data_IF_505908431818
#
_entry.id   IF_505908431818
#
_cell.length_a   1.000
_cell.length_b   1.000
_cell.length_c   1.000
_cell.angle_alpha   90.00
_cell.angle_beta   90.00
_cell.angle_gamma   90.00
#
_symmetry.space_group_name_H-M   'P 1'
#
loop_
_entity.id
_entity.type
_entity.pdbx_description
1 polymer ?
#
# COMPACT_ATOMS: atom_id res chain seq x y z
N UNK A 1 42.66 9.77 22.19
CA UNK A 1 41.59 9.92 22.90
C UNK A 1 40.40 11.05 22.43
N UNK A 2 39.50 10.33 22.10
CA UNK A 2 38.62 9.68 22.78
C UNK A 2 37.11 8.85 21.88
N UNK A 3 36.78 7.91 22.34
CA UNK A 3 35.90 7.36 21.41
C UNK A 3 34.61 7.41 22.32
N UNK A 4 33.46 8.05 21.93
CA UNK A 4 32.58 8.04 22.78
C UNK A 4 31.30 8.11 21.15
N UNK A 5 30.22 7.76 21.03
CA UNK A 5 29.28 6.65 21.75
C UNK A 5 28.43 6.68 20.75
N UNK A 6 28.56 5.25 19.51
CA UNK A 6 27.44 5.05 18.92
C UNK A 6 27.05 3.23 19.86
N UNK A 7 25.32 4.05 20.26
CA UNK A 7 25.14 2.57 20.97
C UNK A 7 23.45 3.73 21.63
N UNK A 8 22.54 3.42 20.86
CA UNK A 8 21.58 3.57 21.77
C UNK A 8 20.05 3.91 20.62
N UNK A 9 19.63 3.60 19.73
CA UNK A 9 18.30 3.68 19.06
C UNK A 9 17.63 2.36 18.52
N UNK A 10 17.97 1.17 18.92
CA UNK A 10 17.56 0.09 18.47
C UNK A 10 16.84 -0.63 19.19
N UNK A 11 16.49 -0.37 20.46
CA UNK A 11 16.01 -1.44 21.52
C UNK A 11 14.62 -1.25 21.85
N UNK A 12 13.80 0.17 21.56
CA UNK A 12 12.74 0.91 21.42
C UNK A 12 11.44 0.11 20.86
N UNK A 13 11.10 -0.27 19.67
CA UNK A 13 10.23 -1.05 18.93
C UNK A 13 9.68 -2.30 19.64
N UNK A 14 10.91 -3.15 20.10
CA UNK A 14 10.73 -4.86 20.54
C UNK A 14 9.99 -4.34 22.04
N UNK A 15 10.23 -3.79 22.78
CA UNK A 15 9.64 -3.21 23.90
C UNK A 15 8.07 -2.65 23.77
N UNK A 16 7.85 -2.41 23.14
CA UNK A 16 6.43 -1.55 22.98
C UNK A 16 5.54 -3.12 22.32
N UNK A 17 6.10 -4.25 21.69
CA UNK A 17 5.14 -5.21 21.01
C UNK A 17 5.16 -5.77 22.24
N UNK A 18 6.25 -6.20 22.73
CA UNK A 18 5.98 -7.37 24.45
C UNK A 18 5.14 -6.84 25.29
N UNK A 19 5.00 -5.60 25.75
CA UNK A 19 3.70 -4.86 26.12
C UNK A 19 2.33 -5.26 25.59
N UNK A 20 2.60 -5.08 24.54
CA UNK A 20 1.18 -4.76 23.67
C UNK A 20 0.65 -5.96 23.90
N UNK A 21 1.44 -7.09 23.88
CA UNK A 21 0.89 -8.47 23.84
C UNK A 21 0.79 -8.85 24.75
N UNK A 22 1.52 -8.87 26.22
CA UNK A 22 1.10 -8.65 27.75
C UNK A 22 0.35 -8.46 27.63
N UNK A 23 -0.05 -7.06 27.60
CA UNK A 23 -1.22 -6.33 28.37
C UNK A 23 -2.93 -7.43 27.54
N UNK A 24 -2.72 -8.05 25.64
CA UNK A 24 -3.46 -8.69 25.17
C UNK A 24 -3.19 -10.02 25.85
N UNK A 25 -2.46 -10.62 26.50
CA UNK A 25 -2.55 -11.98 27.34
C UNK A 25 -3.15 -12.01 28.56
N UNK A 26 -3.32 -10.70 28.92
CA UNK A 26 -3.42 -10.32 30.51
C UNK A 26 -5.18 -9.94 30.38
N UNK A 27 -5.27 -9.51 29.53
CA UNK A 27 -6.69 -8.99 29.39
C UNK A 27 -7.67 -10.92 28.41
N UNK A 28 -6.69 -11.20 27.83
CA UNK A 28 -7.26 -12.78 27.96
C UNK A 28 -7.97 -13.58 28.57
N UNK A 29 -6.73 -13.44 29.96
CA UNK A 29 -6.88 -14.33 31.11
C UNK A 29 -7.74 -13.78 31.45
N UNK A 30 -8.07 -12.77 32.02
CA UNK A 30 -9.17 -11.78 32.65
C UNK A 30 -10.55 -12.02 32.19
N UNK A 31 -10.45 -12.62 31.03
CA UNK A 31 -11.78 -12.73 30.56
C UNK A 31 -12.25 -14.38 30.68
N UNK A 32 -11.12 -15.48 30.26
CA UNK A 32 -11.39 -16.25 31.24
C UNK A 32 -12.08 -16.47 32.25
N UNK A 33 -11.27 -15.98 33.27
CA UNK A 33 -11.79 -15.86 34.65
C UNK A 33 -12.92 -15.32 35.40
N UNK A 34 -13.20 -14.79 34.12
CA UNK A 34 -14.67 -13.70 34.61
C UNK A 34 -15.53 -14.86 34.09
N UNK A 35 -15.41 -15.19 32.51
CA UNK A 35 -16.23 -16.73 32.42
C UNK A 35 -16.31 -17.65 33.55
N UNK A 36 -15.09 -18.14 33.54
CA UNK A 36 -15.27 -19.21 34.77
C UNK A 36 -16.00 -19.48 36.35
N UNK A 37 -15.63 -17.28 36.65
CA UNK A 37 -16.12 -17.23 37.86
C UNK A 37 -18.04 -17.08 37.74
N UNK A 38 -18.55 -16.60 36.68
CA UNK A 38 -19.64 -16.53 36.75
C UNK A 38 -20.06 -17.75 36.55
N UNK A 39 -19.52 -18.64 35.24
CA UNK A 39 -20.57 -19.83 35.43
C UNK A 39 -20.46 -20.63 37.00
N UNK A 40 -19.06 -20.46 37.78
CA UNK A 40 -19.48 -21.22 39.52
C UNK A 40 -20.58 -20.09 39.46
N UNK A 41 -20.41 -19.20 39.70
CA UNK A 41 -21.49 -18.30 40.68
C UNK A 41 -23.04 -18.94 40.26
N UNK A 42 -23.19 -18.88 38.52
CA UNK A 42 -24.75 -19.85 38.34
C UNK A 42 -24.91 -20.82 38.88
N UNK A 43 -23.85 -21.80 39.05
CA UNK A 43 -23.57 -23.18 39.41
C UNK A 43 -24.33 -23.19 40.76
N UNK A 44 -23.41 -22.54 41.52
CA UNK A 44 -23.88 -22.20 43.14
C UNK A 44 -25.34 -21.89 43.64
N UNK A 45 -25.65 -20.90 42.90
CA UNK A 45 -26.92 -20.65 42.99
C UNK A 45 -28.04 -21.45 42.80
N UNK A 46 -27.79 -21.84 41.56
CA UNK A 46 -28.82 -23.17 41.32
C UNK A 46 -28.76 -24.33 41.89
N UNK A 47 -27.53 -24.72 42.97
CA UNK A 47 -27.63 -25.96 44.05
C UNK A 47 -28.45 -25.61 45.37
N UNK A 48 -28.08 -23.98 45.81
CA UNK A 48 -28.82 -23.26 46.69
C UNK A 48 -30.27 -23.34 46.23
N UNK A 49 -30.93 -23.01 45.13
CA UNK A 49 -31.94 -23.10 45.02
C UNK A 49 -32.83 -24.25 45.06
N UNK A 50 -31.95 -25.12 44.83
CA UNK A 50 -32.69 -26.71 45.02
C UNK A 50 -32.66 -27.40 46.13
N UNK A 51 -31.73 -26.68 46.70
CA UNK A 51 -31.59 -27.15 48.89
C UNK A 51 -33.04 -26.59 49.05
N UNK A 52 -32.86 -25.20 49.23
CA UNK A 52 -34.10 -24.63 49.61
C UNK A 52 -35.77 -25.42 49.45
N UNK A 53 -36.18 -25.20 47.74
CA UNK A 53 -36.56 -26.41 47.60
C UNK A 53 -36.92 -27.75 48.21
N UNK A 54 -35.72 -28.22 48.37
CA UNK A 54 -35.92 -29.90 49.35
C UNK A 54 -36.28 -29.75 50.79
N UNK A 55 -36.26 -28.27 51.53
CA UNK A 55 -36.53 -28.67 52.72
C UNK A 55 -38.19 -27.95 52.79
N UNK A 56 -38.59 -27.19 51.58
CA UNK A 56 -39.84 -26.59 51.44
C UNK A 56 -40.85 -27.92 51.51
N UNK A 57 -40.45 -28.93 50.81
CA UNK A 57 -41.59 -30.04 51.35
C UNK A 57 -42.63 -30.02 49.80
N UNK A 58 -42.50 -29.31 48.88
CA UNK A 58 -42.75 -28.80 47.56
C UNK A 58 -42.60 -30.28 46.73
N UNK A 59 -43.02 -31.58 46.80
CA UNK A 59 -43.01 -32.64 45.87
C UNK A 59 -43.18 -32.67 44.68
N UNK A 60 -42.10 -31.95 43.94
CA UNK A 60 -41.76 -31.64 42.59
C UNK A 60 -40.57 -32.07 42.01
N UNK A 61 -40.61 -33.51 41.68
CA UNK A 61 -39.31 -34.22 41.33
C UNK A 61 -38.66 -33.58 40.35
N UNK A 62 -37.50 -32.89 40.86
CA UNK A 62 -37.10 -31.90 40.07
C UNK A 62 -35.70 -32.99 39.39
N UNK A 63 -36.54 -33.11 38.30
CA UNK A 63 -35.82 -34.44 37.37
C UNK A 63 -34.62 -34.53 36.60
N UNK A 64 -33.57 -35.22 37.30
CA UNK A 64 -32.57 -34.87 36.26
C UNK A 64 -32.34 -34.57 35.05
N UNK A 65 -33.38 -34.62 34.14
CA UNK A 65 -33.77 -34.15 33.11
C UNK A 65 -33.72 -32.60 32.78
N UNK A 66 -34.08 -31.88 33.95
CA UNK A 66 -34.38 -30.43 34.35
C UNK A 66 -33.12 -30.23 34.61
N UNK A 67 -31.73 -30.63 35.15
CA UNK A 67 -30.58 -30.32 35.39
C UNK A 67 -29.71 -29.97 34.21
N UNK A 68 -30.34 -31.95 33.68
CA UNK A 68 -29.25 -31.02 32.26
C UNK A 68 -29.02 -30.50 31.45
N UNK A 69 -30.54 -30.04 31.07
CA UNK A 69 -31.19 -28.82 30.26
C UNK A 69 -30.57 -27.45 30.85
N UNK A 70 -30.43 -27.16 31.74
CA UNK A 70 -30.13 -26.13 32.65
C UNK A 70 -28.81 -25.94 32.59
N UNK A 71 -27.60 -26.75 33.07
CA UNK A 71 -26.46 -27.08 32.63
C UNK A 71 -26.16 -26.52 30.72
N UNK A 72 -27.17 -27.56 30.07
CA UNK A 72 -26.51 -27.22 28.84
C UNK A 72 -26.84 -25.66 28.31
N UNK A 73 -27.81 -24.93 28.85
CA UNK A 73 -28.25 -23.80 28.07
C UNK A 73 -26.96 -22.89 28.78
N UNK A 74 -26.63 -22.95 29.91
CA UNK A 74 -25.34 -22.25 30.90
C UNK A 74 -23.88 -22.89 30.33
N UNK A 75 -23.91 -23.70 29.69
CA UNK A 75 -22.57 -23.86 29.36
C UNK A 75 -22.84 -23.50 27.72
N UNK A 76 -23.56 -23.39 26.78
CA UNK A 76 -24.37 -22.74 25.71
C UNK A 76 -23.90 -21.35 25.29
N UNK A 77 -24.93 -20.32 26.45
CA UNK A 77 -24.82 -19.23 26.69
C UNK A 77 -23.36 -19.02 27.10
N UNK A 78 -22.47 -19.37 27.82
CA UNK A 78 -20.90 -18.98 28.81
C UNK A 78 -20.02 -19.46 26.89
N UNK A 79 -20.45 -20.08 26.21
CA UNK A 79 -19.62 -20.35 24.82
C UNK A 79 -20.17 -19.59 24.29
N UNK A 80 -21.33 -19.00 23.58
CA UNK A 80 -21.66 -18.16 22.61
C UNK A 80 -20.54 -16.77 22.93
N UNK A 81 -21.02 -16.46 24.65
CA UNK A 81 -20.38 -15.20 24.89
C UNK A 81 -18.87 -15.05 24.97
N UNK A 82 -18.20 -16.36 25.20
CA UNK A 82 -17.02 -16.20 24.89
C UNK A 82 -15.77 -16.49 23.74
N UNK A 83 -16.67 -17.09 22.83
CA UNK A 83 -16.93 -16.82 21.30
C UNK A 83 -16.65 -15.23 20.68
N UNK A 84 -17.59 -14.93 21.27
CA UNK A 84 -17.93 -13.40 20.80
C UNK A 84 -17.04 -12.44 20.76
N UNK A 85 -16.23 -12.55 22.47
CA UNK A 85 -15.19 -11.60 22.77
C UNK A 85 -14.04 -12.19 22.57
N UNK A 86 -13.70 -13.56 22.08
CA UNK A 86 -12.77 -13.92 21.14
C UNK A 86 -12.59 -13.68 19.65
N UNK A 87 -14.06 -13.55 19.34
CA UNK A 87 -14.02 -12.79 17.76
C UNK A 87 -13.81 -11.48 17.98
N UNK A 88 -14.01 -10.82 18.48
CA UNK A 88 -14.38 -9.27 18.63
C UNK A 88 -12.94 -8.80 19.22
N UNK A 89 -12.40 -9.57 20.39
CA UNK A 89 -10.73 -9.37 19.98
C UNK A 89 -9.68 -9.50 19.22
N UNK A 90 -9.64 -10.52 18.50
CA UNK A 90 -8.99 -11.05 17.65
C UNK A 90 -9.27 -9.83 16.31
N UNK A 91 -10.45 -9.74 16.39
CA UNK A 91 -10.77 -8.56 15.13
C UNK A 91 -10.14 -6.95 15.57
N UNK A 92 -10.26 -6.54 16.87
CA UNK A 92 -9.50 -5.58 17.21
C UNK A 92 -7.68 -5.76 17.23
N UNK A 93 -7.38 -6.48 17.77
CA UNK A 93 -6.11 -7.31 17.34
C UNK A 93 -5.60 -7.12 15.56
N UNK A 94 -6.25 -7.39 14.57
CA UNK A 94 -6.13 -7.22 13.42
C UNK A 94 -5.82 -5.57 12.96
N UNK A 95 -7.37 -5.39 13.39
CA UNK A 95 -7.33 -3.89 12.68
C UNK A 95 -6.33 -2.86 14.05
N UNK A 96 -5.77 -2.92 14.82
CA UNK A 96 -4.80 -2.60 14.89
C UNK A 96 -3.05 -2.93 14.17
N UNK A 97 -3.21 -4.30 14.15
CA UNK A 97 -1.98 -4.23 13.57
C UNK A 97 -2.02 -4.00 11.96
N UNK A 98 -2.76 -3.79 11.11
CA UNK A 98 -3.45 -3.29 10.00
C UNK A 98 -3.01 -2.08 9.92
N UNK A 99 -3.27 -1.16 10.97
CA UNK A 99 -3.08 0.21 11.50
C UNK A 99 -1.61 0.13 11.42
N UNK A 100 -0.60 -0.03 12.02
CA UNK A 100 0.48 -0.26 12.21
C UNK A 100 1.41 -0.55 11.33
N UNK A 101 1.11 -1.27 10.36
CA UNK A 101 1.87 -1.98 8.79
C UNK A 101 1.89 -0.34 8.14
N UNK A 102 0.27 0.21 8.26
CA UNK A 102 -0.11 1.33 7.49
C UNK A 102 0.89 2.51 7.96
N UNK A 103 0.83 3.07 9.47
CA UNK A 103 2.23 3.60 9.89
C UNK A 103 3.32 3.22 9.58
N UNK A 104 3.89 2.26 9.60
CA UNK A 104 5.51 1.80 9.22
C UNK A 104 5.65 1.85 8.27
N UNK A 105 4.54 1.31 6.65
CA UNK A 105 5.61 2.10 5.64
C UNK A 105 4.87 3.74 5.68
N UNK A 106 4.15 4.03 5.87
CA UNK A 106 4.10 5.88 5.53
C UNK A 106 5.72 6.50 6.60
N UNK A 107 5.80 5.98 7.73
CA UNK A 107 7.58 6.42 8.57
C UNK A 107 8.79 6.12 7.10
N UNK A 108 8.38 5.08 6.77
CA UNK A 108 9.64 3.72 5.81
C UNK A 108 9.61 5.36 4.81
N UNK A 109 8.77 5.75 4.53
CA UNK A 109 8.47 6.54 2.67
C UNK A 109 8.95 8.00 3.68
N UNK A 110 8.55 8.28 4.38
CA UNK A 110 9.10 9.47 4.56
C UNK A 110 10.50 9.47 4.88
N UNK A 111 11.34 8.81 5.93
CA UNK A 111 12.68 8.71 5.55
C UNK A 111 13.16 8.43 4.28
N UNK A 112 12.26 7.31 3.33
CA UNK A 112 13.34 7.60 2.02
C UNK A 112 13.17 8.79 1.08
N UNK A 113 12.26 9.27 1.80
CA UNK A 113 11.42 10.60 0.34
C UNK A 113 12.66 11.72 1.26
N UNK A 114 13.05 12.35 2.73
CA UNK A 114 13.73 12.62 2.91
C UNK A 114 15.39 12.37 2.56
N UNK A 115 15.54 11.15 2.41
CA UNK A 115 17.01 10.57 2.31
C UNK A 115 16.98 11.15 0.53
N UNK A 116 16.12 10.88 -0.20
CA UNK A 116 16.10 11.53 -1.51
C UNK A 116 15.74 12.93 -2.30
N UNK A 117 15.25 13.24 -0.94
CA UNK A 117 15.44 14.88 -1.52
C UNK A 117 16.89 15.76 -1.09
N UNK A 118 17.03 14.94 -0.30
CA UNK A 118 18.99 15.85 0.46
C UNK A 118 19.75 15.69 -0.39
N UNK A 119 19.87 14.41 -1.88
CA UNK A 119 20.57 14.38 -2.38
C UNK A 119 20.49 15.48 -3.30
N UNK A 120 19.89 15.47 -3.95
CA UNK A 120 19.52 16.82 -5.27
C UNK A 120 19.78 18.00 -4.44
N UNK A 121 19.12 18.51 -3.25
CA UNK A 121 19.45 19.77 -2.31
C UNK A 121 20.88 20.00 -2.09
N UNK A 122 21.86 18.84 -2.17
CA UNK A 122 23.13 19.07 -1.58
C UNK A 122 23.96 18.96 -2.84
N UNK A 123 23.58 18.29 -3.96
CA UNK A 123 24.44 19.41 -5.30
C UNK A 123 23.94 20.39 -5.77
N UNK A 124 22.81 20.86 -5.71
CA UNK A 124 21.98 22.28 -6.04
C UNK A 124 22.98 23.11 -5.32
N UNK A 125 22.98 23.24 -3.85
CA UNK A 125 24.32 23.42 -2.96
C UNK A 125 25.33 24.00 -3.43
N UNK A 126 26.34 22.62 -3.62
CA UNK A 126 27.54 22.61 -3.91
C UNK A 126 28.16 23.28 -5.28
N UNK A 127 27.25 22.82 -6.22
CA UNK A 127 26.99 23.57 -7.65
C UNK A 127 26.77 25.43 -7.30
N UNK A 128 25.49 26.12 -6.18
CA UNK A 128 25.51 27.40 -6.01
C UNK A 128 26.45 27.94 -5.40
N UNK A 129 27.45 26.92 -4.38
CA UNK A 129 28.71 27.54 -4.10
C UNK A 129 30.03 27.43 -4.76
N UNK A 130 29.97 26.78 -5.88
CA UNK A 130 31.14 27.01 -7.18
C UNK A 130 31.10 28.12 -7.92
N UNK A 131 29.68 28.25 -8.50
CA UNK A 131 29.03 29.00 -9.36
C UNK A 131 29.55 30.61 -8.47
N UNK A 132 29.41 30.75 -7.29
CA UNK A 132 29.56 31.99 -6.28
C UNK A 132 31.18 31.97 -6.36
N UNK A 133 32.02 31.11 -6.43
CA UNK A 133 33.32 31.45 -6.30
C UNK A 133 34.52 31.39 -7.98
N UNK A 134 33.21 31.52 -8.85
CA UNK A 134 33.95 31.66 -10.44
C UNK A 134 33.80 30.80 -11.18
N UNK A 135 34.36 29.48 -10.68
CA UNK A 135 34.28 28.23 -11.89
C UNK A 135 33.25 27.83 -12.37
N UNK A 136 33.29 27.95 -13.98
CA UNK A 136 32.52 27.17 -15.05
C UNK A 136 30.73 27.46 -14.71
N UNK A 137 31.16 28.88 -15.16
CA UNK A 137 29.56 29.10 -14.57
C UNK A 137 28.43 28.53 -15.81
N UNK A 138 28.47 28.54 -16.93
CA UNK A 138 27.17 27.67 -17.65
C UNK A 138 27.37 26.84 -17.27
N UNK A 139 28.21 25.66 -17.20
CA UNK A 139 28.17 24.03 -16.93
C UNK A 139 27.43 23.92 -15.89
N UNK A 140 27.40 24.88 -14.76
CA UNK A 140 27.34 24.17 -13.73
C UNK A 140 25.67 24.83 -13.08
N UNK A 141 25.43 25.89 -13.76
CA UNK A 141 24.30 26.49 -13.99
C UNK A 141 22.75 25.55 -14.86
N UNK A 142 23.39 25.11 -15.61
CA UNK A 142 22.94 23.96 -16.59
C UNK A 142 22.33 23.06 -15.66
N UNK A 143 23.68 22.43 -14.88
CA UNK A 143 23.16 21.38 -13.92
C UNK A 143 22.54 21.06 -12.70
N UNK A 144 22.02 22.85 -12.21
CA UNK A 144 21.96 22.87 -11.13
C UNK A 144 19.94 23.37 -11.61
N UNK A 145 20.07 24.11 -13.13
CA UNK A 145 18.53 23.22 -13.25
C UNK A 145 18.35 22.33 -13.67
N UNK A 146 18.91 21.31 -14.09
CA UNK A 146 18.44 19.72 -14.18
C UNK A 146 17.85 19.06 -13.33
N UNK A 147 18.72 19.48 -12.07
CA UNK A 147 18.49 18.88 -10.56
C UNK A 147 17.62 19.80 -9.69
N UNK A 148 16.86 20.75 -10.10
CA UNK A 148 15.94 22.04 -9.63
C UNK A 148 14.33 21.31 -9.84
N UNK A 149 15.00 20.64 -11.86
CA UNK A 149 13.53 20.30 -12.04
C UNK A 149 13.04 18.72 -11.36
N UNK A 150 14.53 18.18 -11.35
CA UNK A 150 14.42 16.51 -10.73
C UNK A 150 14.15 16.95 -9.36
N UNK A 151 14.00 17.80 -8.71
CA UNK A 151 13.73 18.05 -7.26
C UNK A 151 12.07 18.06 -6.88
N UNK A 152 11.71 19.17 -7.94
CA UNK A 152 10.35 19.70 -8.11
C UNK A 152 9.40 18.13 -8.66
N UNK A 153 9.81 17.32 -9.76
CA UNK A 153 9.54 16.17 -10.18
C UNK A 153 9.28 15.37 -8.86
N UNK A 154 9.78 15.25 -7.70
CA UNK A 154 10.05 14.50 -6.74
C UNK A 154 9.02 14.52 -5.88
N UNK A 155 9.60 16.12 -5.53
CA UNK A 155 8.36 16.88 -4.49
C UNK A 155 6.97 16.50 -5.09
N UNK A 156 6.56 16.46 -6.08
CA UNK A 156 5.24 16.63 -6.77
C UNK A 156 4.53 15.05 -6.27
N UNK A 157 5.74 14.06 -7.14
CA UNK A 157 5.63 12.21 -6.57
C UNK A 157 4.98 12.50 -4.95
N UNK A 158 5.61 12.78 -4.31
CA UNK A 158 5.62 12.74 -3.03
C UNK A 158 4.15 13.51 -2.60
N UNK A 159 3.73 14.77 -3.24
CA UNK A 159 2.66 15.05 -2.46
C UNK A 159 1.32 14.45 -2.75
N UNK A 160 1.52 13.76 -3.96
CA UNK A 160 0.44 13.32 -4.63
C UNK A 160 0.20 11.91 -4.09
N UNK A 161 1.47 11.04 -3.61
CA UNK A 161 1.28 9.74 -3.01
C UNK A 161 0.60 9.63 -1.64
N UNK A 162 1.24 11.25 -0.84
CA UNK A 162 0.24 11.47 0.29
C UNK A 162 -1.19 12.30 0.10
N UNK A 163 -1.26 12.38 -0.56
CA UNK A 163 -2.98 12.65 -1.31
C UNK A 163 -3.35 11.36 -1.04
N UNK A 164 -3.18 10.71 -1.87
CA UNK A 164 -3.53 9.07 -2.69
C UNK A 164 -3.72 7.97 -1.10
N UNK A 165 -2.71 8.16 -0.14
CA UNK A 165 -2.55 7.86 1.00
C UNK A 165 -3.46 8.32 1.57
N UNK A 166 -3.98 9.15 1.76
CA UNK A 166 -4.76 10.42 2.47
C UNK A 166 -5.90 10.07 1.98
N UNK A 167 -6.38 9.37 1.07
CA UNK A 167 -7.54 8.82 1.10
C UNK A 167 -8.44 10.19 0.60
N UNK A 168 -7.69 11.09 -0.33
CA UNK A 168 -8.13 11.73 -1.55
C UNK A 168 -9.03 11.50 -2.40
N UNK A 169 -10.22 12.30 -2.85
CA UNK A 169 -11.32 11.47 -4.05
C UNK A 169 -10.71 11.77 -4.88
N UNK A 170 -10.70 10.37 -5.70
CA UNK A 170 -10.91 10.35 -7.13
C UNK A 170 -12.25 11.08 -8.15
N UNK A 171 -12.16 11.41 -9.26
CA UNK A 171 -13.07 12.10 -9.66
C UNK A 171 -13.51 10.96 -10.90
N UNK A 172 -13.95 9.67 -10.50
CA UNK A 172 -14.40 8.23 -11.34
C UNK A 172 -15.59 9.41 -12.25
N UNK A 173 -14.94 8.83 -14.00
CA UNK A 173 -16.04 9.25 -14.97
C UNK A 173 -15.64 8.37 -15.77
N UNK A 174 -16.29 8.10 -16.82
CA UNK A 174 -16.36 7.51 -18.19
C UNK A 174 -14.72 7.96 -19.19
N UNK A 175 -13.87 7.30 -19.35
CA UNK A 175 -12.34 7.98 -20.45
C UNK A 175 -12.86 6.85 -21.64
N UNK A 176 -13.09 7.48 -22.60
CA UNK A 176 -12.83 6.88 -24.15
C UNK A 176 -10.94 7.07 -24.13
N UNK A 177 -10.65 5.85 -23.98
CA UNK A 177 -8.87 5.93 -24.16
C UNK A 177 -8.66 6.57 -25.32
N UNK A 178 -8.99 5.88 -26.40
CA UNK A 178 -8.45 6.57 -28.01
C UNK A 178 -8.29 7.68 -27.37
N UNK A 179 -9.48 8.79 -27.37
CA UNK A 179 -9.60 9.78 -27.42
C UNK A 179 -8.65 10.40 -26.16
N UNK A 180 -8.66 10.06 -25.22
CA UNK A 180 -7.69 10.27 -24.18
C UNK A 180 -6.26 10.17 -24.03
N UNK A 181 -5.70 9.67 -24.87
CA UNK A 181 -4.41 8.88 -25.08
C UNK A 181 -3.60 10.07 -26.07
N UNK A 182 -4.94 10.45 -27.49
CA UNK A 182 -4.41 11.12 -28.19
C UNK A 182 -4.25 12.58 -27.55
N UNK A 183 -5.04 13.09 -26.26
CA UNK A 183 -4.61 14.06 -26.01
C UNK A 183 -3.75 14.57 -24.84
N UNK A 184 -3.29 13.16 -24.39
CA UNK A 184 -2.21 13.12 -22.77
C UNK A 184 -0.85 12.81 -23.87
N UNK A 185 -0.42 12.18 -24.53
CA UNK A 185 0.59 11.48 -24.77
C UNK A 185 1.68 13.21 -25.90
N UNK A 186 0.57 13.81 -26.33
CA UNK A 186 1.53 14.86 -26.83
C UNK A 186 2.21 15.63 -25.73
N UNK A 187 2.16 15.82 -24.77
CA UNK A 187 2.29 16.44 -23.30
C UNK A 187 3.76 15.44 -22.58
N UNK A 188 3.21 14.67 -22.99
CA UNK A 188 3.98 13.53 -22.39
C UNK A 188 5.90 13.37 -23.28
N UNK A 189 5.41 13.25 -24.46
CA UNK A 189 5.92 12.91 -25.42
C UNK A 189 7.10 14.65 -25.88
N UNK A 190 6.55 15.82 -25.42
CA UNK A 190 7.24 17.19 -25.37
C UNK A 190 7.90 17.11 -24.15
N UNK A 191 7.42 16.43 -22.96
CA UNK A 191 8.72 16.54 -22.16
C UNK A 191 10.02 16.06 -21.95
N UNK A 192 9.75 14.91 -22.70
CA UNK A 192 11.08 13.93 -23.18
C UNK A 192 11.91 14.08 -24.23
N UNK A 193 11.29 14.92 -25.42
CA UNK A 193 11.57 15.49 -26.73
C UNK A 193 12.13 14.11 -27.63
N UNK A 194 13.76 14.17 -27.91
CA UNK A 194 14.03 13.05 -29.26
C UNK A 194 14.28 12.08 -28.44
N UNK A 195 14.07 11.81 -26.65
CA UNK A 195 14.93 10.77 -25.73
C UNK A 195 13.38 9.96 -25.92
N UNK A 196 12.61 10.36 -26.53
CA UNK A 196 11.10 9.27 -26.29
C UNK A 196 10.23 9.02 -27.57
N UNK A 197 10.23 8.13 -28.36
CA UNK A 197 9.13 7.39 -29.08
C UNK A 197 8.40 7.12 -28.55
N UNK A 198 6.80 7.43 -28.43
CA UNK A 198 5.95 7.20 -27.57
C UNK A 198 4.25 6.54 -29.10
N UNK A 199 4.29 5.69 -29.05
CA UNK A 199 3.13 5.44 -29.90
C UNK A 199 2.06 4.88 -29.28
N UNK A 200 0.90 4.80 -29.81
CA UNK A 200 -0.65 4.34 -29.39
C UNK A 200 -1.60 3.57 -30.40
N UNK A 201 -1.55 2.20 -30.31
CA UNK A 201 -2.15 1.75 -31.17
C UNK A 201 -3.65 0.83 -30.16
N UNK A 202 -4.64 2.00 -30.35
CA UNK A 202 -5.69 1.26 -29.36
C UNK A 202 -7.15 1.86 -30.06
N UNK A 203 -7.54 0.84 -30.51
CA UNK A 203 -9.02 0.45 -31.04
C UNK A 203 -10.16 2.03 -30.78
N UNK A 204 -10.48 2.60 -31.36
CA UNK A 204 -11.90 3.91 -30.92
C UNK A 204 -12.77 3.14 -30.71
N UNK A 205 -13.47 1.64 -31.00
CA UNK A 205 -14.60 1.21 -30.78
C UNK A 205 -14.61 0.48 -29.66
N UNK A 206 -13.09 0.82 -28.45
CA UNK A 206 -13.33 0.28 -27.10
C UNK A 206 -14.32 0.77 -26.66
N UNK A 207 -15.30 -0.05 -25.09
CA UNK A 207 -15.52 0.71 -24.68
C UNK A 207 -15.31 1.83 -23.87
N UNK A 208 -15.97 3.28 -23.14
CA UNK A 208 -14.94 3.12 -22.43
C UNK A 208 -14.60 2.80 -20.88
N UNK A 209 -13.65 3.26 -20.31
CA UNK A 209 -12.98 2.74 -19.01
C UNK A 209 -13.78 3.78 -18.01
N UNK A 210 -13.88 3.11 -16.75
CA UNK A 210 -14.30 3.87 -15.49
C UNK A 210 -12.80 4.26 -15.14
N UNK A 211 -12.50 5.36 -14.51
CA UNK A 211 -11.71 6.04 -13.75
C UNK A 211 -11.22 7.43 -13.74
N UNK A 212 -10.18 7.70 -13.03
CA UNK A 212 -9.80 9.63 -13.41
C UNK A 212 -9.17 9.68 -14.61
N UNK A 213 -8.70 10.68 -14.96
CA UNK A 213 -8.16 11.33 -16.22
C UNK A 213 -7.14 11.20 -15.48
N UNK A 214 -6.76 11.87 -14.60
CA UNK A 214 -5.71 12.86 -13.92
C UNK A 214 -4.75 11.62 -13.36
N UNK A 215 -5.55 10.98 -12.53
CA UNK A 215 -4.72 9.39 -11.88
C UNK A 215 -4.49 8.72 -13.39
N UNK A 216 -5.04 8.33 -14.57
CA UNK A 216 -4.41 7.58 -15.50
C UNK A 216 -3.00 8.44 -16.07
N UNK A 217 -3.27 9.62 -16.49
CA UNK A 217 -2.19 10.76 -16.81
C UNK A 217 -0.46 10.51 -15.98
N UNK A 218 -0.95 10.34 -14.64
CA UNK A 218 0.01 10.43 -13.51
C UNK A 218 0.69 8.83 -13.60
N UNK A 219 -0.47 7.91 -13.78
CA UNK A 219 0.40 6.39 -14.17
C UNK A 219 0.57 6.77 -14.95
N UNK A 220 0.98 7.07 -17.01
CA UNK A 220 1.30 6.83 -18.02
C UNK A 220 2.35 7.64 -17.82
N UNK A 221 2.60 9.14 -17.41
CA UNK A 221 4.00 9.60 -16.63
C UNK A 221 4.92 8.73 -16.30
N UNK A 222 4.43 8.23 -14.99
CA UNK A 222 5.38 6.98 -14.14
C UNK A 222 5.63 6.04 -14.83
N UNK A 223 5.07 5.50 -15.39
CA UNK A 223 5.59 4.14 -16.66
C UNK A 223 6.71 5.28 -17.49
N UNK A 224 6.29 5.92 -18.39
CA UNK A 224 7.26 6.75 -19.10
C UNK A 224 8.61 7.24 -18.90
N UNK A 225 8.71 7.63 -17.28
CA UNK A 225 10.10 8.36 -16.77
C UNK A 225 10.66 7.21 -16.45
N UNK A 226 10.17 6.06 -16.04
CA UNK A 226 10.64 5.01 -15.45
C UNK A 226 11.60 4.25 -17.21
N UNK A 227 10.81 3.95 -17.75
CA UNK A 227 11.01 3.62 -19.30
C UNK A 227 12.72 4.40 -19.30
N UNK A 228 12.17 5.92 -19.72
CA UNK A 228 13.80 7.08 -20.04
C UNK A 228 14.54 6.85 -18.86
N UNK A 229 14.46 6.68 -17.67
CA UNK A 229 15.14 6.54 -16.58
C UNK A 229 16.57 5.51 -16.78
N UNK A 230 15.36 4.26 -16.85
CA UNK A 230 16.45 3.08 -16.79
C UNK A 230 17.03 2.24 -18.04
N UNK A 231 16.32 2.82 -19.25
CA UNK A 231 16.65 2.30 -20.63
C UNK A 231 18.29 2.96 -21.13
N UNK A 232 18.93 1.98 -21.54
CA UNK A 232 20.09 2.04 -21.99
C UNK A 232 19.98 2.67 -23.94
N UNK A 233 18.87 2.57 -24.14
CA UNK A 233 18.64 2.93 -25.26
C UNK A 233 18.34 4.54 -25.83
N UNK A 234 18.58 4.99 -26.56
CA UNK A 234 17.81 6.34 -27.00
C UNK A 234 18.09 6.52 -28.79
N UNK A 235 16.53 6.32 -28.84
CA UNK A 235 15.53 7.01 -28.07
C UNK A 235 14.66 5.36 -27.43
N UNK A 236 14.29 5.86 -26.34
CA UNK A 236 13.31 4.73 -25.97
C UNK A 236 11.95 4.52 -26.47
N UNK A 237 11.61 3.78 -26.87
CA UNK A 237 10.43 3.48 -27.46
C UNK A 237 9.47 2.75 -26.79
N UNK A 238 8.45 3.21 -26.91
CA UNK A 238 7.34 2.87 -25.77
C UNK A 238 5.88 2.66 -27.03
N UNK A 239 5.39 1.31 -26.56
CA UNK A 239 4.18 0.94 -27.54
C UNK A 239 3.10 1.26 -26.22
N UNK A 240 2.20 1.54 -26.83
CA UNK A 240 0.26 1.29 -25.51
C UNK A 240 -0.14 0.41 -26.87
N UNK A 241 -0.91 -0.32 -26.61
CA UNK A 241 -1.95 -1.20 -27.18
C UNK A 241 -3.14 -1.25 -25.90
N UNK A 242 -4.71 -1.54 -26.32
CA UNK A 242 -5.35 -1.84 -25.72
C UNK A 242 -6.20 -2.57 -26.40
N UNK A 243 -7.06 -3.86 -25.73
CA UNK A 243 -7.84 -4.65 -26.15
C UNK A 243 -8.78 -4.95 -24.72
N UNK A 244 -10.07 -5.73 -25.17
CA UNK A 244 -11.39 -5.62 -24.57
C UNK A 244 -11.15 -7.08 -23.61
N UNK A 245 -11.09 -7.82 -22.36
CA UNK A 245 -11.07 -8.55 -21.85
C UNK A 245 -11.96 -8.51 -21.10
N UNK A 246 -13.61 -9.23 -21.07
CA UNK A 246 -14.59 -9.77 -20.45
C UNK A 246 -15.12 -8.00 -19.75
N UNK A 247 -15.46 -7.69 -18.41
CA UNK A 247 -15.26 -6.81 -17.91
C UNK A 247 -14.67 -5.36 -17.54
N UNK A 248 -13.20 -5.96 -18.36
CA UNK A 248 -12.34 -5.08 -18.39
C UNK A 248 -11.72 -4.56 -19.82
N UNK A 249 -10.78 -3.32 -20.21
CA UNK A 249 -10.08 -3.06 -20.92
C UNK A 249 -8.56 -3.02 -20.06
N UNK A 250 -8.02 -3.92 -21.09
CA UNK A 250 -6.56 -4.04 -20.50
C UNK A 250 -5.50 -3.17 -21.50
N UNK A 251 -5.27 -1.89 -21.22
CA UNK A 251 -4.40 -1.22 -21.58
C UNK A 251 -2.55 -1.73 -21.45
N UNK A 252 -1.66 -2.24 -22.34
CA UNK A 252 -0.85 -2.69 -22.25
C UNK A 252 0.47 -1.73 -22.72
N UNK A 253 1.41 -1.44 -21.64
CA UNK A 253 2.68 -0.81 -21.80
C UNK A 253 3.60 -1.96 -22.30
N UNK A 254 4.37 -1.53 -23.19
CA UNK A 254 5.62 -1.91 -23.07
C UNK A 254 6.78 -1.00 -23.69
N UNK A 255 8.18 -1.26 -23.49
CA UNK A 255 9.29 -0.02 -23.84
C UNK A 255 10.36 -1.31 -24.71
N UNK A 256 11.15 -0.69 -25.27
CA UNK A 256 12.60 -1.43 -25.70
C UNK A 256 13.41 -1.37 -24.84
N UNK A 257 13.45 -1.40 -23.46
CA UNK A 257 14.55 -1.31 -22.55
C UNK A 257 15.05 -2.57 -22.03
N UNK A 258 15.79 -2.88 -21.30
CA UNK A 258 16.75 -4.18 -21.01
C UNK A 258 15.81 -4.95 -20.15
N UNK A 259 14.61 -4.32 -20.12
CA UNK A 259 13.59 -5.06 -19.08
C UNK A 259 14.35 -5.08 -17.57
N UNK A 260 13.84 -5.52 -16.57
CA UNK A 260 13.95 -5.75 -14.45
C UNK A 260 14.51 -7.40 -14.71
N UNK A 261 15.89 -7.80 -14.33
CA UNK A 261 16.18 -9.40 -13.98
C UNK A 261 15.16 -9.37 -13.15
N UNK A 262 15.63 -10.75 -12.51
CA UNK A 262 15.05 -11.42 -11.79
C UNK A 262 14.42 -10.97 -10.30
N UNK A 263 13.17 -10.93 -10.09
CA UNK A 263 12.60 -10.14 -8.95
C UNK A 263 11.35 -9.62 -9.24
N UNK A 264 10.56 -9.77 -10.19
CA UNK A 264 9.41 -9.06 -10.75
C UNK A 264 8.52 -8.96 -9.22
N UNK A 265 8.35 -10.36 -8.27
CA UNK A 265 7.43 -10.32 -7.33
C UNK A 265 7.68 -9.01 -6.17
N UNK A 266 8.59 -8.36 -6.20
CA UNK A 266 8.69 -6.95 -5.55
C UNK A 266 8.35 -5.34 -6.21
N UNK A 267 8.17 -5.89 -7.61
CA UNK A 267 7.77 -4.42 -8.47
C UNK A 267 6.81 -4.22 -8.10
N UNK A 268 6.67 -2.64 -7.66
CA UNK A 268 5.37 -1.97 -7.14
C UNK A 268 5.02 -2.33 -5.73
N UNK A 269 5.93 -2.56 -4.87
CA UNK A 269 6.20 -2.43 -3.42
C UNK A 269 6.51 -1.56 -2.88
N UNK A 270 6.64 -0.79 -2.08
CA UNK A 270 6.75 0.41 -1.41
C UNK A 270 8.23 0.09 -1.20
N UNK A 271 9.31 0.80 -2.12
CA UNK A 271 10.73 0.61 -1.73
C UNK A 271 11.38 -1.11 -2.60
N UNK A 272 10.36 -1.29 -3.51
CA UNK A 272 10.87 -2.48 -4.22
C UNK A 272 11.62 -2.27 -5.23
N UNK A 273 12.84 -2.29 -5.25
CA UNK A 273 13.87 -2.10 -6.05
C UNK A 273 14.16 -3.06 -6.75
N UNK A 274 14.92 -2.88 -8.19
CA UNK A 274 15.41 -3.95 -8.43
C UNK A 274 17.02 -3.58 -8.39
N UNK A 275 17.87 -4.68 -8.73
CA UNK A 275 19.44 -4.93 -7.70
C UNK A 275 19.79 -3.70 -8.71
N UNK A 276 19.31 -2.90 -9.49
CA UNK A 276 20.22 -1.97 -10.76
C UNK A 276 19.49 -0.77 -10.63
N UNK A 277 18.17 -0.55 -9.55
CA UNK A 277 18.16 1.01 -9.87
C UNK A 277 18.00 1.83 -8.83
N UNK A 278 18.43 3.21 -9.49
CA UNK A 278 18.89 4.17 -8.66
C UNK A 278 17.17 5.42 -8.39
N UNK A 279 16.75 4.85 -7.41
CA UNK A 279 15.52 5.59 -7.37
C UNK A 279 14.53 5.11 -5.92
N UNK A 280 13.44 6.25 -4.97
CA UNK A 280 12.83 5.38 -4.28
C UNK A 280 12.00 4.28 -4.27
N UNK A 281 11.43 3.78 -5.65
CA UNK A 281 11.00 2.42 -6.00
C UNK A 281 9.45 3.10 -5.99
N UNK A 282 9.16 4.42 -5.41
CA UNK A 282 7.82 5.22 -5.57
C UNK A 282 6.60 5.04 -6.46
N UNK A 283 7.16 5.54 -7.67
CA UNK A 283 6.79 5.56 -9.26
C UNK A 283 6.22 4.18 -9.47
N UNK A 284 6.31 3.25 -9.60
CA UNK A 284 5.25 1.70 -9.56
C UNK A 284 4.56 1.41 -8.23
N UNK A 285 5.18 1.87 -7.19
CA UNK A 285 3.86 1.88 -6.22
C UNK A 285 3.14 3.01 -6.58
N UNK A 286 3.10 3.70 -6.70
CA UNK A 286 1.74 4.61 -6.88
C UNK A 286 1.15 4.42 -8.13
N UNK A 287 1.58 3.47 -9.17
CA UNK A 287 0.44 2.98 -10.36
C UNK A 287 -0.08 1.92 -9.66
N UNK A 288 0.67 1.38 -8.60
CA UNK A 288 -0.43 0.35 -8.22
C UNK A 288 -1.28 0.18 -7.08
N UNK A 289 -1.25 1.88 -6.54
CA UNK A 289 -2.13 1.97 -5.76
C UNK A 289 -3.36 3.23 -6.36
N UNK A 290 -2.55 3.63 -7.71
CA UNK A 290 -3.79 4.25 -8.44
C UNK A 290 -4.96 3.45 -8.88
N UNK A 291 -4.26 2.50 -9.54
CA UNK A 291 -4.89 1.39 -9.96
C UNK A 291 -5.74 0.66 -9.03
N UNK A 292 -5.16 0.56 -7.65
CA UNK A 292 -6.28 0.06 -6.47
C UNK A 292 -7.31 0.97 -6.51
N UNK A 293 -7.29 2.08 -6.70
CA UNK A 293 -8.06 2.77 -5.88
C UNK A 293 -8.92 2.96 -7.17
N UNK A 294 -8.92 3.02 -8.79
CA UNK A 294 -9.72 2.77 -9.67
C UNK A 294 -10.38 1.59 -9.51
N UNK A 295 -10.54 0.40 -8.62
CA UNK A 295 -11.24 -0.78 -8.59
C UNK A 295 -10.16 -1.55 -10.10
N UNK A 296 -9.26 -1.06 -10.09
CA UNK A 296 -8.30 -1.74 -11.42
C UNK A 296 -7.53 -2.68 -11.40
N UNK A 297 -6.47 -3.24 -11.83
CA UNK A 297 -5.40 -4.08 -11.27
C UNK A 297 -4.17 -4.04 -12.44
N UNK A 298 -3.15 -4.05 -11.64
CA UNK A 298 -2.13 -3.87 -12.37
C UNK A 298 -0.73 -5.22 -12.40
N UNK A 299 -0.38 -5.39 -13.36
CA UNK A 299 0.53 -6.85 -14.07
C UNK A 299 2.06 -5.62 -14.04
N UNK A 300 3.07 -6.23 -13.50
CA UNK A 300 4.22 -6.04 -14.03
C UNK A 300 4.78 -7.02 -15.01
N UNK A 301 5.32 -7.20 -16.15
CA UNK A 301 6.00 -8.24 -16.39
C UNK A 301 7.05 -7.63 -16.86
N UNK A 302 8.12 -8.49 -16.87
CA UNK A 302 9.71 -8.50 -17.50
C UNK A 302 10.51 -9.53 -17.49
N UNK A 303 11.02 -9.76 -19.01
CA UNK A 303 12.23 -10.44 -19.06
C UNK A 303 13.38 -10.00 -19.50
N UNK A 304 14.43 -10.37 -19.17
CA UNK A 304 15.69 -9.63 -19.17
C UNK A 304 16.19 -9.77 -20.35
N UNK A 305 16.04 -8.70 -21.70
CA UNK A 305 16.17 -8.43 -23.44
C UNK A 305 15.01 -7.89 -23.59
N UNK A 306 13.82 -8.19 -23.06
CA UNK A 306 12.33 -8.29 -23.64
C UNK A 306 12.07 -6.48 -23.47
N UNK A 307 12.31 -6.01 -22.64
CA UNK A 307 11.94 -4.42 -22.63
C UNK A 307 11.19 -4.28 -20.72
N UNK A 308 10.49 -3.77 -20.25
CA UNK A 308 9.50 -3.96 -19.40
C UNK A 308 8.26 -3.58 -19.73
N UNK A 309 7.40 -4.36 -19.46
CA UNK A 309 5.86 -5.02 -19.54
C UNK A 309 5.13 -4.78 -18.66
N UNK A 310 3.91 -3.82 -19.44
CA UNK A 310 2.90 -3.61 -17.89
C UNK A 310 1.91 -4.08 -18.45
N UNK A 311 0.58 -4.44 -17.68
CA UNK A 311 -0.73 -4.94 -17.96
C UNK A 311 -1.38 -3.67 -17.15
N UNK A 312 -2.32 -2.88 -17.52
CA UNK A 312 -3.70 -1.97 -16.85
C UNK A 312 -4.82 -2.51 -16.77
N UNK A 313 -5.71 -3.28 -16.11
CA UNK A 313 -6.74 -3.41 -16.37
C UNK A 313 -7.87 -2.79 -15.85
N UNK A 314 -8.77 -2.50 -16.77
CA UNK A 314 -9.45 -0.58 -16.38
C UNK A 314 -10.98 -1.16 -16.27
N UNK A 315 -11.71 -0.56 -15.22
CA UNK A 315 -13.22 -1.53 -15.65
C UNK A 315 -13.83 -0.57 -16.96
N UNK A 316 -14.87 -1.49 -17.10
CA UNK A 316 -15.92 -1.19 -18.29
C UNK A 316 -17.31 -0.73 -17.23
N UNK A 317 -17.68 0.43 -17.72
CA UNK A 317 -19.32 0.48 -17.43
C UNK A 317 -20.15 -1.23 -17.86
N UNK A 318 -20.77 -1.38 -17.10
CA UNK A 318 -21.18 -3.20 -17.87
C UNK A 318 -23.00 -2.32 -18.36
#
# INVERSE_FOLDING_TARGET
>A
MGRAGQGGLSVAPMRRTAVIAGAAGVWLALQVVLIVWWATLIQRQAARIAQLESLVGAGHDFTAAQWSRTRLMLVGESSTFLALLLALTLLLAWLYWREQLRARSMQAFFASVTHELRTPLTSIRLQAEAIAEGDQRAALAQRLLEDSHRLESQIEKTLELARIEGGGPLSEQEIPLHTWLSRAMPGIAAAHGERLDLRAHVDSELPPVLGDAGALQLILRNLVENSVRHSQVNPVSVRLTAARQADFVVLEYQDNGQGVGAGTGKLGRLFGRGAASHGAGVGLYLVRRLMQRMHGRVRFDTAPGDGFRTELWLRVDA
#
